data_IF_667301070001
#
_entry.id   IF_667301070001
#
_cell.length_a   1.000
_cell.length_b   1.000
_cell.length_c   1.000
_cell.angle_alpha   90.00
_cell.angle_beta   90.00
_cell.angle_gamma   90.00
#
_symmetry.space_group_name_H-M   'P 1'
#
loop_
_entity.id
_entity.type
_entity.pdbx_description
1 polymer ?
#
# COMPACT_ATOMS: atom_id res chain seq x y z
N UNK A 1 12.75 -0.28 -10.71
CA UNK A 1 11.61 -1.15 -11.26
C UNK A 1 10.34 -0.85 -10.16
N UNK A 2 9.34 -0.61 -10.69
CA UNK A 2 7.84 -0.41 -10.42
C UNK A 2 6.90 -1.62 -9.95
N UNK A 3 6.55 -1.69 -8.86
CA UNK A 3 5.47 -2.94 -8.50
C UNK A 3 4.47 -2.81 -9.46
N UNK A 4 4.17 -4.09 -10.11
CA UNK A 4 3.39 -4.32 -11.16
C UNK A 4 1.96 -4.39 -10.73
N UNK A 5 1.78 -4.99 -9.53
CA UNK A 5 0.81 -5.49 -8.63
C UNK A 5 -0.14 -4.10 -8.24
N UNK A 6 0.50 -3.34 -7.76
CA UNK A 6 0.02 -2.16 -6.69
C UNK A 6 -0.04 -0.96 -7.75
N UNK A 7 0.44 -0.53 -8.69
CA UNK A 7 0.51 0.06 -9.96
C UNK A 7 -0.93 -0.18 -10.98
N UNK A 8 -1.51 -1.47 -11.00
CA UNK A 8 -2.44 -1.86 -11.44
C UNK A 8 -3.69 -1.99 -10.67
N UNK A 9 -3.51 -1.77 -9.58
CA UNK A 9 -4.48 -1.79 -8.49
C UNK A 9 -5.73 -0.75 -8.80
N UNK A 10 -5.69 0.32 -9.80
CA UNK A 10 -6.67 1.15 -10.14
C UNK A 10 -6.94 0.79 -11.62
N UNK A 11 -6.46 -0.06 -12.25
CA UNK A 11 -6.68 -0.15 -13.52
C UNK A 11 -7.96 -1.16 -13.77
N UNK A 12 -8.19 -1.84 -12.34
CA UNK A 12 -9.21 -3.13 -12.24
C UNK A 12 -10.40 -2.40 -11.73
N UNK A 13 -9.99 -1.09 -11.34
CA UNK A 13 -11.57 -0.27 -11.05
C UNK A 13 -12.09 -0.34 -11.93
N UNK A 14 -11.82 0.07 -13.45
CA UNK A 14 -12.01 0.56 -14.97
C UNK A 14 -12.69 -1.04 -15.56
N UNK A 15 -12.77 -1.99 -15.30
CA UNK A 15 -13.05 -3.38 -15.51
C UNK A 15 -14.68 -3.43 -15.37
N UNK A 16 -14.81 -4.25 -16.24
CA UNK A 16 -16.95 -4.62 -16.12
C UNK A 16 -17.30 -5.04 -14.41
N UNK A 17 -16.85 -5.60 -14.19
CA UNK A 17 -16.65 -6.31 -12.74
C UNK A 17 -16.87 -5.73 -11.47
N UNK A 18 -15.88 -4.36 -11.29
CA UNK A 18 -15.91 -3.03 -10.59
C UNK A 18 -17.17 -2.17 -10.97
N UNK A 19 -17.70 -1.43 -12.25
CA UNK A 19 -18.46 -1.33 -12.39
C UNK A 19 -20.00 -1.82 -11.79
N UNK A 20 -20.08 -3.18 -12.39
CA UNK A 20 -20.80 -3.86 -11.49
C UNK A 20 -21.47 -4.05 -10.49
N UNK A 21 -19.95 -4.20 -8.99
CA UNK A 21 -20.03 -3.82 -8.04
C UNK A 21 -20.13 -2.31 -7.73
N UNK A 22 -20.02 -1.61 -8.34
CA UNK A 22 -20.28 -0.02 -8.25
C UNK A 22 -21.91 0.02 -8.04
N UNK A 23 -22.64 -0.70 -8.94
CA UNK A 23 -24.18 -0.61 -9.05
C UNK A 23 -24.64 -1.50 -7.99
N UNK A 24 -23.95 -2.57 -7.89
CA UNK A 24 -24.57 -3.08 -6.77
C UNK A 24 -24.54 -2.56 -4.99
N UNK A 25 -23.73 -1.85 -4.67
CA UNK A 25 -23.47 -0.69 -4.15
C UNK A 25 -24.66 0.04 -3.83
N UNK A 26 -25.35 0.66 -4.88
CA UNK A 26 -26.02 1.83 -5.36
C UNK A 26 -24.74 3.34 -5.30
N UNK A 27 -23.74 2.85 -5.56
CA UNK A 27 -23.08 4.09 -6.03
C UNK A 27 -23.19 5.26 -6.65
N UNK A 28 -23.21 6.37 -6.12
CA UNK A 28 -23.50 7.32 -7.19
C UNK A 28 -22.43 7.50 -8.23
N UNK A 29 -20.85 7.65 -7.95
CA UNK A 29 -20.07 7.50 -8.34
C UNK A 29 -19.30 6.20 -9.54
N UNK A 30 -18.70 6.57 -10.49
CA UNK A 30 -18.66 5.01 -10.57
C UNK A 30 -16.96 4.58 -10.09
N UNK A 31 -16.94 2.88 -9.96
CA UNK A 31 -15.84 2.56 -8.94
C UNK A 31 -14.83 3.42 -8.99
N UNK A 32 -14.13 3.54 -10.08
CA UNK A 32 -12.58 4.44 -10.18
C UNK A 32 -13.01 5.96 -9.67
N UNK A 33 -13.88 6.12 -9.40
CA UNK A 33 -14.02 7.55 -8.96
C UNK A 33 -15.01 7.80 -6.96
N UNK A 34 -15.46 6.42 -6.70
CA UNK A 34 -15.58 6.16 -5.61
C UNK A 34 -14.60 6.24 -4.70
N UNK A 35 -14.59 7.16 -3.11
CA UNK A 35 -13.56 6.89 -2.26
C UNK A 35 -13.40 5.90 -1.81
N UNK A 36 -14.78 4.88 -1.46
CA UNK A 36 -15.24 3.82 -1.00
C UNK A 36 -14.07 2.80 -1.80
N UNK A 37 -13.74 2.56 -2.97
CA UNK A 37 -12.92 1.78 -3.94
C UNK A 37 -11.75 2.30 -3.88
N UNK A 38 -11.22 3.87 -4.27
CA UNK A 38 -9.93 4.68 -4.39
C UNK A 38 -9.07 4.37 -2.70
N UNK A 39 -9.87 4.34 -1.92
CA UNK A 39 -8.77 4.10 -0.64
C UNK A 39 -8.17 2.85 -0.57
N UNK A 40 -8.21 2.14 -1.39
CA UNK A 40 -7.43 1.01 -1.09
C UNK A 40 -7.00 0.59 -2.21
N UNK A 41 -7.42 0.92 -3.94
CA UNK A 41 -7.02 0.90 -4.94
C UNK A 41 -5.81 1.71 -6.16
N UNK A 42 -5.56 3.48 -4.97
CA UNK A 42 -5.05 4.18 -5.18
C UNK A 42 -4.65 4.91 -4.04
N UNK A 43 -3.01 5.33 -4.40
CA UNK A 43 -2.74 6.59 -3.06
C UNK A 43 -4.15 7.61 -3.26
N UNK A 44 -4.62 7.89 -2.56
CA UNK A 44 -5.76 8.86 -2.67
C UNK A 44 -5.66 9.99 -1.28
N UNK A 45 -4.97 10.76 -1.27
CA UNK A 45 -4.70 11.74 -0.49
C UNK A 45 -5.85 12.66 -0.75
N UNK A 46 -5.98 13.50 0.76
CA UNK A 46 -7.09 14.79 0.31
C UNK A 46 -6.58 15.83 -1.53
N UNK A 47 -7.35 16.15 -1.84
CA UNK A 47 -6.72 17.12 -2.89
C UNK A 47 -6.30 18.09 -2.83
N UNK A 48 -6.17 18.26 -1.51
CA UNK A 48 -4.88 19.85 -1.09
C UNK A 48 -3.87 19.57 -0.87
N UNK A 49 -3.33 17.92 -0.43
CA UNK A 49 -2.47 17.53 -0.52
C UNK A 49 -1.60 16.60 -2.00
N UNK A 50 -2.66 17.03 -3.19
CA UNK A 50 -1.98 16.47 -4.05
C UNK A 50 -1.05 17.49 -5.17
N UNK A 51 0.79 17.08 -5.49
CA UNK A 51 0.69 17.70 -6.05
C UNK A 51 0.42 17.97 -7.59
N UNK A 52 1.51 19.00 -8.35
CA UNK A 52 1.20 19.29 -9.62
C UNK A 52 1.37 17.72 -10.74
N UNK A 53 2.30 16.77 -10.35
CA UNK A 53 2.55 15.68 -11.02
C UNK A 53 1.59 14.74 -10.27
N UNK A 54 0.45 14.23 -9.68
CA UNK A 54 -0.09 13.70 -8.87
C UNK A 54 -0.96 12.84 -9.93
N UNK A 55 -1.29 11.48 -10.36
CA UNK A 55 -2.25 11.09 -10.78
C UNK A 55 -2.91 9.95 -10.32
N UNK A 56 -3.90 9.85 -9.97
CA UNK A 56 -4.92 8.93 -9.04
C UNK A 56 -4.79 7.63 -10.01
N UNK A 57 -4.19 7.35 -11.16
CA UNK A 57 -4.23 6.38 -12.44
C UNK A 57 -3.06 5.70 -12.08
N UNK A 58 -1.85 5.68 -11.21
CA UNK A 58 -0.73 5.58 -10.95
C UNK A 58 -1.38 4.12 -9.97
N UNK A 59 -2.08 3.99 -9.27
CA UNK A 59 -2.69 3.13 -8.26
C UNK A 59 -1.96 3.33 -7.00
N UNK A 60 -1.88 2.53 -6.16
CA UNK A 60 -0.92 2.67 -4.99
C UNK A 60 0.34 3.14 -5.29
N UNK A 61 1.08 4.12 -5.75
CA UNK A 61 2.15 4.90 -5.54
C UNK A 61 2.95 5.14 -4.90
N UNK A 62 4.54 4.97 -5.13
CA UNK A 62 5.55 4.93 -3.95
C UNK A 62 5.51 5.67 -2.45
N UNK A 63 4.78 6.73 -3.02
CA UNK A 63 4.50 7.98 -1.83
C UNK A 63 2.83 7.13 -1.51
N UNK A 64 2.38 5.76 -1.23
CA UNK A 64 1.29 5.25 -0.74
C UNK A 64 1.73 3.87 0.11
N UNK A 65 3.03 3.88 -0.34
CA UNK A 65 3.62 3.33 0.68
C UNK A 65 5.19 3.32 1.35
N UNK A 66 5.55 4.55 0.97
CA UNK A 66 7.01 5.70 1.55
C UNK A 66 6.42 6.57 2.36
N UNK A 67 5.26 7.39 1.84
CA UNK A 67 5.04 8.41 2.59
C UNK A 67 5.20 9.26 2.04
N UNK A 68 4.61 10.79 2.31
CA UNK A 68 4.97 12.03 0.93
C UNK A 68 6.45 12.66 0.67
N UNK A 69 6.69 12.37 -0.07
CA UNK A 69 8.40 12.75 -0.60
C UNK A 69 8.56 13.80 -0.69
N UNK A 70 7.99 15.19 -0.12
CA UNK A 70 8.42 16.52 -0.55
C UNK A 70 9.53 16.84 0.58
N UNK A 71 10.09 15.90 1.16
CA UNK A 71 10.74 16.96 2.27
C UNK A 71 11.94 15.80 2.09
N UNK A 72 12.07 14.66 1.46
CA UNK A 72 12.96 13.24 1.82
C UNK A 72 13.76 12.94 0.19
N UNK A 73 12.73 13.16 -0.85
CA UNK A 73 13.01 13.06 -2.18
C UNK A 73 14.15 13.11 -2.67
N UNK A 74 14.77 14.28 -2.39
CA UNK A 74 16.50 14.61 -2.31
C UNK A 74 17.24 14.43 -2.00
N UNK A 75 16.57 14.55 -0.88
CA UNK A 75 17.67 13.68 0.78
C UNK A 75 18.08 12.61 0.05
N UNK A 76 17.28 11.77 -0.12
CA UNK A 76 17.56 10.33 -0.29
C UNK A 76 18.87 9.69 -1.24
N UNK A 77 19.02 10.72 -2.32
CA UNK A 77 19.87 10.53 -3.19
C UNK A 77 21.11 10.99 -2.76
N UNK A 78 21.07 12.19 -1.79
CA UNK A 78 22.44 13.16 -1.59
C UNK A 78 23.84 11.78 -0.44
N UNK A 79 24.88 12.18 -1.12
CA UNK A 79 26.27 11.89 -0.79
C UNK A 79 26.67 11.87 1.25
N UNK A 80 26.11 11.08 1.57
CA UNK A 80 26.32 10.33 2.67
C UNK A 80 24.62 11.07 3.56
N UNK A 81 23.67 10.71 2.40
CA UNK A 81 22.55 10.19 2.98
C UNK A 81 22.22 9.15 3.88
N UNK A 82 21.50 9.34 4.97
CA UNK A 82 21.05 7.96 5.86
C UNK A 82 19.70 7.39 5.89
N UNK A 83 19.23 6.36 5.97
CA UNK A 83 18.08 5.66 6.12
C UNK A 83 17.22 6.38 7.52
N UNK A 84 17.90 6.53 8.54
CA UNK A 84 17.28 7.47 9.63
C UNK A 84 17.25 8.90 9.28
N UNK A 85 17.82 9.33 8.73
CA UNK A 85 17.74 11.13 8.17
C UNK A 85 16.51 11.42 7.26
N UNK A 86 16.46 10.53 6.05
CA UNK A 86 15.10 10.20 5.20
C UNK A 86 13.60 9.72 6.32
N UNK A 87 14.04 8.83 7.39
CA UNK A 87 12.46 8.81 7.92
C UNK A 87 12.08 10.10 9.00
N UNK A 88 13.23 10.63 9.30
CA UNK A 88 13.20 11.69 10.19
C UNK A 88 12.27 12.77 8.99
N UNK A 89 12.63 13.25 8.18
CA UNK A 89 12.02 14.04 6.72
C UNK A 89 10.70 13.56 6.63
N UNK A 90 9.71 12.22 7.00
CA UNK A 90 8.49 11.74 7.09
C UNK A 90 8.96 10.46 5.87
N UNK A 91 9.92 9.76 4.90
CA UNK A 91 9.59 8.41 4.84
C UNK A 91 9.73 7.54 5.83
N UNK A 92 8.47 7.23 5.05
CA UNK A 92 7.34 5.92 5.89
C UNK A 92 8.26 4.47 6.15
N UNK A 93 8.99 4.06 7.09
CA UNK A 93 10.01 2.99 7.50
C UNK A 93 9.06 1.38 6.98
N UNK A 94 9.27 1.39 5.86
CA UNK A 94 8.84 0.01 5.14
C UNK A 94 9.20 -0.77 5.51
N UNK A 95 10.72 -0.52 6.20
CA UNK A 95 11.54 -1.82 6.65
C UNK A 95 11.51 -2.43 7.90
N UNK A 96 10.89 -1.32 8.95
CA UNK A 96 10.18 -1.66 10.47
C UNK A 96 9.49 -3.03 10.16
N UNK A 97 9.40 -3.86 10.54
CA UNK A 97 8.05 -4.89 10.55
C UNK A 97 6.86 -5.01 11.11
N UNK A 98 6.56 -3.74 12.03
CA UNK A 98 5.00 -3.38 12.87
C UNK A 98 4.86 -2.24 12.05
N UNK A 99 5.54 -1.11 11.31
CA UNK A 99 5.19 0.10 10.24
C UNK A 99 4.94 -0.84 9.27
N UNK A 100 5.74 -1.96 8.14
CA UNK A 100 5.24 -2.86 7.05
C UNK A 100 3.73 -3.43 7.77
N UNK A 101 3.48 -3.99 8.59
CA UNK A 101 2.39 -4.54 8.94
C UNK A 101 1.26 -3.66 8.79
N UNK A 102 1.26 -2.62 9.64
CA UNK A 102 0.50 -1.49 9.53
C UNK A 102 -0.60 -1.18 8.52
N UNK A 103 1.19 -0.56 7.11
CA UNK A 103 0.78 -0.06 6.13
C UNK A 103 -0.03 -0.86 5.20
N UNK A 104 0.45 -2.35 5.42
CA UNK A 104 0.09 -3.43 4.54
C UNK A 104 -1.34 -3.92 4.59
N UNK A 105 -1.81 -4.05 6.25
CA UNK A 105 -2.88 -4.41 6.85
C UNK A 105 -3.87 -3.26 6.10
N UNK A 106 -3.63 -2.37 6.28
CA UNK A 106 -4.63 -1.55 6.11
C UNK A 106 -5.80 -1.12 5.03
N UNK A 107 -5.12 -1.61 4.02
CA UNK A 107 -5.94 -1.95 2.56
C UNK A 107 -5.93 -3.53 2.21
N UNK A 108 -5.17 -4.84 2.55
CA UNK A 108 -5.20 -5.98 2.40
C UNK A 108 -5.89 -6.90 3.71
N UNK A 109 -6.48 -6.35 4.52
CA UNK A 109 -7.76 -6.40 5.79
C UNK A 109 -8.13 -5.75 6.27
N UNK A 110 -7.54 -4.23 6.68
CA UNK A 110 -9.03 -2.79 6.55
C UNK A 110 -8.15 -2.72 7.99
N UNK A 111 -8.77 -1.23 7.95
CA UNK A 111 -9.01 -0.85 9.60
C UNK A 111 -10.32 0.04 9.78
N UNK A 112 -10.81 0.36 11.24
CA UNK A 112 -12.03 0.80 11.52
C UNK A 112 -12.27 2.24 10.13
N UNK A 113 -11.81 2.55 9.18
CA UNK A 113 -12.00 3.45 7.83
C UNK A 113 -12.36 3.35 7.35
N UNK A 114 -11.77 1.86 6.85
CA UNK A 114 -11.98 1.73 5.36
C UNK A 114 -11.57 -0.32 5.39
N UNK A 115 -12.81 -1.08 5.43
CA UNK A 115 -12.39 -2.54 4.99
C UNK A 115 -13.78 -2.69 4.00
N UNK A 116 -12.90 -4.34 3.38
CA UNK A 116 -14.02 -4.92 2.81
C UNK A 116 -15.39 -5.86 3.79
N UNK A 117 -16.51 -5.06 3.33
CA UNK A 117 -17.07 -5.75 4.18
C UNK A 117 -18.02 -6.64 3.51
N UNK A 118 -19.10 -7.32 4.55
CA UNK A 118 -20.05 -8.38 4.06
C UNK A 118 -20.80 -7.74 2.60
N UNK A 119 -21.13 -6.57 2.80
CA UNK A 119 -22.14 -5.89 1.43
C UNK A 119 -21.51 -5.46 0.09
N UNK A 120 -20.24 -5.26 0.95
CA UNK A 120 -19.01 -4.97 -0.49
C UNK A 120 -18.79 -6.51 -1.16
N UNK A 121 -18.60 -7.57 -0.02
CA UNK A 121 -18.80 -9.09 -1.07
C UNK A 121 -19.65 -9.24 -1.67
N UNK A 122 -20.77 -9.20 -0.79
CA UNK A 122 -22.07 -9.40 -1.80
C UNK A 122 -22.76 -8.89 -2.91
N UNK A 123 -21.92 -7.61 -3.07
CA UNK A 123 -21.89 -6.49 -4.30
C UNK A 123 -21.35 -7.13 -5.29
N UNK A 124 -20.21 -8.74 -5.12
CA UNK A 124 -18.86 -8.99 -5.77
C UNK A 124 -17.60 -8.76 -6.10
N UNK A 125 -17.28 -8.84 -4.80
CA UNK A 125 -15.78 -7.78 -4.63
C UNK A 125 -15.43 -9.09 -4.32
N UNK A 126 -14.23 -9.80 -4.62
CA UNK A 126 -13.51 -11.15 -4.36
C UNK A 126 -13.17 -10.86 -2.81
N UNK A 127 -13.26 -11.90 -2.38
CA UNK A 127 -12.70 -11.92 -1.05
C UNK A 127 -11.43 -11.74 -0.52
N UNK A 128 -11.29 -10.90 0.41
CA UNK A 128 -9.32 -10.42 0.44
C UNK A 128 -9.11 -11.61 1.28
N UNK A 129 -7.37 -12.22 0.32
CA UNK A 129 -7.01 -13.30 1.49
C UNK A 129 -5.60 -13.10 1.35
N UNK A 130 -4.90 -12.46 2.28
CA UNK A 130 -3.54 -12.27 2.78
C UNK A 130 -3.34 -12.74 3.86
N UNK A 131 -1.98 -12.72 3.80
CA UNK A 131 -0.87 -13.03 4.74
C UNK A 131 0.51 -12.05 4.94
N UNK A 132 0.61 -11.74 5.81
CA UNK A 132 1.72 -10.39 5.24
C UNK A 132 3.04 -11.19 4.68
N UNK A 133 3.86 -12.17 5.64
CA UNK A 133 4.91 -12.72 5.29
C UNK A 133 5.21 -13.36 4.07
N UNK A 134 3.93 -14.29 3.86
CA UNK A 134 4.07 -14.84 2.46
C UNK A 134 3.95 -13.87 0.97
N UNK A 135 3.24 -12.75 1.29
CA UNK A 135 2.97 -11.37 0.15
C UNK A 135 3.80 -10.40 0.62
N UNK A 136 4.84 -10.65 1.10
CA UNK A 136 5.81 -10.06 0.93
C UNK A 136 7.18 -10.67 0.62
N UNK A 137 7.18 -11.47 0.64
CA UNK A 137 8.41 -12.93 0.24
C UNK A 137 7.75 -13.17 -1.34
N UNK A 138 6.55 -12.66 -1.71
CA UNK A 138 6.26 -13.18 -3.38
C UNK A 138 6.22 -11.60 -3.87
N UNK A 139 5.84 -10.73 -3.68
CA UNK A 139 5.96 -9.80 -4.11
C UNK A 139 7.15 -8.80 -5.19
N UNK A 140 7.01 -8.45 -6.24
CA UNK A 140 8.11 -8.43 -6.62
C UNK A 140 9.41 -7.10 -6.48
N UNK A 141 10.27 -7.44 -6.25
CA UNK A 141 11.06 -6.41 -5.27
C UNK A 141 11.86 -5.49 -6.31
N UNK A 142 11.51 -4.03 -5.76
CA UNK A 142 11.66 -2.90 -6.76
C UNK A 142 13.09 -2.46 -6.02
N UNK A 143 13.98 -3.15 -5.06
CA UNK A 143 15.01 -2.46 -4.51
C UNK A 143 16.22 -3.93 -4.81
N UNK A 144 17.21 -3.22 -4.35
CA UNK A 144 18.40 -4.70 -4.15
C UNK A 144 18.55 -5.42 -2.96
N UNK A 145 18.41 -6.40 -3.00
CA UNK A 145 18.80 -7.40 -1.42
C UNK A 145 19.90 -7.99 -2.00
N UNK A 146 20.96 -7.08 -1.53
CA UNK A 146 22.75 -7.29 -1.54
C UNK A 146 23.09 -7.76 -0.15
N UNK A 147 24.76 -7.89 -0.18
CA UNK A 147 24.98 -7.82 1.31
C UNK A 147 25.13 -6.98 2.06
N UNK A 148 24.99 -5.77 1.59
CA UNK A 148 24.64 -4.18 2.36
C UNK A 148 23.26 -4.27 2.92
N UNK A 149 22.54 -4.53 2.43
CA UNK A 149 21.02 -4.83 2.97
C UNK A 149 20.68 -5.76 3.85
N UNK A 150 21.55 -7.14 3.53
CA UNK A 150 21.33 -7.80 4.61
C UNK A 150 22.20 -7.26 5.84
N UNK A 151 23.25 -6.69 5.64
CA UNK A 151 24.11 -6.29 6.79
C UNK A 151 23.43 -5.20 8.24
N UNK A 152 22.70 -4.81 7.10
CA UNK A 152 21.60 -3.13 8.14
C UNK A 152 20.38 -3.94 8.45
N UNK A 153 19.91 -5.01 7.58
CA UNK A 153 18.85 -5.94 8.09
C UNK A 153 18.65 -6.90 9.12
N UNK A 154 20.03 -7.45 9.38
CA UNK A 154 20.14 -8.85 9.66
C UNK A 154 19.37 -10.02 8.98
N UNK A 155 19.01 -11.39 9.81
CA UNK A 155 18.33 -11.97 8.52
C UNK A 155 17.04 -12.33 8.75
N UNK A 156 16.31 -12.24 7.70
CA UNK A 156 14.69 -12.42 7.68
C UNK A 156 14.32 -13.11 8.35
N UNK A 157 13.25 -12.51 9.21
CA UNK A 157 12.69 -13.53 10.47
C UNK A 157 11.14 -13.72 9.71
N UNK A 158 10.61 -14.45 8.73
CA UNK A 158 9.40 -14.38 8.09
C UNK A 158 8.25 -14.85 9.21
N UNK A 159 8.88 -15.66 10.55
CA UNK A 159 7.59 -15.75 11.89
C UNK A 159 7.77 -14.65 12.46
N UNK A 160 8.38 -13.81 12.74
CA UNK A 160 8.13 -12.51 13.17
C UNK A 160 7.18 -11.83 12.31
N UNK A 161 7.50 -11.26 12.05
CA UNK A 161 6.74 -10.75 10.49
C UNK A 161 5.49 -11.74 10.29
N UNK A 162 5.20 -12.55 10.05
CA UNK A 162 3.70 -13.13 10.51
C UNK A 162 3.07 -13.17 11.54
N UNK A 163 3.78 -13.41 12.90
CA UNK A 163 3.18 -13.51 14.13
C UNK A 163 2.68 -11.67 14.55
N UNK A 164 3.23 -10.77 13.74
CA UNK A 164 2.81 -9.10 13.77
C UNK A 164 1.67 -9.14 13.36
N UNK A 165 1.56 -9.50 11.91
CA UNK A 165 0.55 -9.65 11.06
C UNK A 165 -0.28 -9.97 11.61
N UNK A 166 -0.32 -11.03 12.10
CA UNK A 166 -1.43 -12.08 13.21
C UNK A 166 -1.95 -10.80 14.30
N UNK A 167 -1.43 -10.46 15.17
CA UNK A 167 -1.36 -9.95 16.55
C UNK A 167 -1.91 -8.54 15.78
N UNK A 168 -1.91 -8.04 14.73
CA UNK A 168 -2.57 -6.55 14.33
C UNK A 168 -3.89 -6.84 13.67
N UNK A 169 -4.01 -8.34 12.94
CA UNK A 169 -5.59 -8.31 12.49
C UNK A 169 -6.35 -9.02 13.30
N UNK A 170 -6.06 -9.24 14.54
CA UNK A 170 -7.04 -9.72 15.74
C UNK A 170 -7.44 -8.13 16.16
N UNK A 171 -6.66 -6.94 16.10
CA UNK A 171 -6.92 -6.01 16.74
C UNK A 171 -8.73 -5.46 16.39
#
# INVERSE_FOLDING_TARGET
RVDKHHTRAYAVLLEERSRRIARNLGLKEPAHQAKLCLDCHAHNPPPAQRGERFKVTDGVSCEGCHGPAENWIRQHVAPGATHAENVRLGLYPTDEPLAQARLCLSCHFGNKDKFVTHRIMGAGHPRISFELDTFTQTQPAHFLVDEDWNKRKGRWDGIRLWAIGQALAAQ
#
